data_IF_050469470101
#
_entry.id   IF_050469470101
#
_cell.length_a   1.000
_cell.length_b   1.000
_cell.length_c   1.000
_cell.angle_alpha   90.00
_cell.angle_beta   90.00
_cell.angle_gamma   90.00
#
_symmetry.space_group_name_H-M   'P 1'
#
loop_
_entity.id
_entity.type
_entity.pdbx_description
1 polymer ?
#
# COMPACT_ATOMS: atom_id res chain seq x y z
N UNK A 1 9.38 0.89 -7.47
CA UNK A 1 9.10 0.23 -8.30
C UNK A 1 8.01 1.17 -9.29
N UNK A 2 8.40 1.37 -10.29
CA UNK A 2 7.30 2.20 -11.54
C UNK A 2 8.49 3.59 -12.72
N UNK A 3 9.68 2.63 -12.48
CA UNK A 3 9.85 3.75 -13.52
C UNK A 3 9.48 3.33 -15.16
N UNK A 4 9.07 2.64 -15.36
CA UNK A 4 8.35 2.41 -16.57
C UNK A 4 6.53 2.73 -16.28
N UNK A 5 5.74 3.24 -15.62
CA UNK A 5 4.30 3.30 -14.94
C UNK A 5 4.33 2.52 -14.55
N UNK A 6 3.99 2.49 -13.04
CA UNK A 6 3.32 1.80 -12.57
C UNK A 6 1.74 1.05 -12.79
N UNK A 7 2.01 0.56 -13.92
CA UNK A 7 0.55 -0.41 -14.63
C UNK A 7 0.57 -1.26 -14.32
N UNK A 8 -0.52 -2.00 -13.83
CA UNK A 8 -0.02 -3.26 -13.77
C UNK A 8 -0.87 -4.34 -15.24
N UNK A 9 -0.87 -2.99 -15.78
CA UNK A 9 -1.18 -3.51 -17.85
C UNK A 9 -0.90 -2.72 -18.44
N UNK A 10 0.39 -3.03 -19.03
CA UNK A 10 1.02 -1.78 -19.32
C UNK A 10 0.36 -1.65 -21.16
N UNK A 11 -0.07 -2.82 -21.81
CA UNK A 11 -0.54 -2.58 -22.94
C UNK A 11 -2.24 -2.09 -22.61
N UNK A 12 -2.79 -1.70 -21.79
CA UNK A 12 -3.43 -0.83 -21.49
C UNK A 12 -3.75 0.74 -21.64
N UNK A 13 -2.29 0.95 -21.77
CA UNK A 13 -1.67 2.58 -22.42
C UNK A 13 -1.93 2.10 -24.07
N UNK A 14 -2.55 2.63 -24.56
CA UNK A 14 -2.87 3.20 -26.25
C UNK A 14 -1.65 2.67 -26.96
N UNK A 15 -0.54 4.05 -26.66
CA UNK A 15 0.69 3.41 -27.86
C UNK A 15 1.15 2.31 -27.94
N UNK A 16 0.83 1.50 -26.65
CA UNK A 16 1.49 0.06 -26.44
C UNK A 16 0.89 -1.00 -26.82
N UNK A 17 -0.23 -0.56 -27.57
CA UNK A 17 -0.92 -1.59 -28.22
C UNK A 17 -0.78 -1.86 -29.73
N UNK A 18 -0.05 -0.74 -29.98
CA UNK A 18 0.50 -1.67 -32.08
C UNK A 18 1.76 -1.87 -31.51
N UNK A 19 1.71 -3.41 -32.93
CA UNK A 19 3.08 -3.53 -33.56
C UNK A 19 3.83 -2.71 -33.84
N UNK A 20 3.63 -1.83 -34.21
CA UNK A 20 4.90 -0.69 -34.68
C UNK A 20 4.43 0.72 -34.26
N UNK A 21 5.18 1.40 -34.18
CA UNK A 21 5.66 2.88 -33.55
C UNK A 21 5.33 3.70 -34.93
N UNK A 22 4.03 4.26 -35.45
CA UNK A 22 3.48 5.38 -36.28
C UNK A 22 3.28 6.50 -35.48
N UNK A 23 3.43 7.76 -36.43
CA UNK A 23 2.45 8.75 -36.45
C UNK A 23 1.27 8.64 -36.07
N UNK A 24 1.03 7.68 -36.70
CA UNK A 24 -0.74 7.35 -36.50
C UNK A 24 -1.10 6.39 -35.58
N UNK A 25 -0.71 6.13 -34.59
CA UNK A 25 -0.84 5.08 -33.30
C UNK A 25 -1.87 6.47 -32.21
N UNK A 26 -2.79 5.69 -32.19
CA UNK A 26 -3.55 6.77 -31.20
C UNK A 26 -3.28 6.62 -29.89
N UNK A 27 -3.08 8.45 -29.70
CA UNK A 27 -2.63 8.69 -28.35
C UNK A 27 -3.61 10.28 -28.12
N UNK A 28 -3.43 10.72 -26.70
CA UNK A 28 -4.31 11.92 -26.60
C UNK A 28 -3.91 12.94 -27.24
N UNK A 29 -5.01 14.21 -27.97
CA UNK A 29 -4.34 15.28 -28.54
C UNK A 29 -2.82 16.21 -27.29
N UNK A 30 -2.74 16.91 -28.43
CA UNK A 30 -1.67 17.68 -27.94
C UNK A 30 -0.32 17.25 -27.17
N UNK A 31 0.12 17.25 -25.82
CA UNK A 31 1.74 17.15 -25.25
C UNK A 31 2.56 15.54 -25.91
N UNK A 32 1.15 14.50 -25.77
CA UNK A 32 1.02 13.25 -26.14
C UNK A 32 1.40 13.30 -27.08
N UNK A 33 0.34 13.91 -28.06
CA UNK A 33 0.88 13.35 -30.16
C UNK A 33 2.54 14.09 -30.05
N UNK A 34 2.55 14.96 -29.97
CA UNK A 34 3.57 15.78 -30.18
C UNK A 34 5.25 14.74 -29.43
N UNK A 35 4.89 14.31 -28.73
CA UNK A 35 5.31 13.04 -27.72
C UNK A 35 5.63 11.82 -28.63
N UNK A 36 5.09 11.06 -28.98
CA UNK A 36 4.80 10.26 -30.11
C UNK A 36 5.86 10.96 -31.31
N UNK A 37 5.00 11.61 -32.31
CA UNK A 37 5.64 12.06 -33.55
C UNK A 37 7.69 12.57 -33.57
N UNK A 38 7.69 13.00 -32.02
CA UNK A 38 9.24 13.58 -31.59
C UNK A 38 10.09 11.66 -31.56
N UNK A 39 9.25 10.79 -31.18
CA UNK A 39 9.45 9.95 -30.99
C UNK A 39 9.89 8.73 -32.37
N UNK A 40 8.86 8.97 -33.40
CA UNK A 40 9.01 8.05 -34.25
C UNK A 40 9.87 8.79 -35.30
N UNK A 41 10.34 10.53 -35.12
CA UNK A 41 11.16 10.93 -36.10
C UNK A 41 13.07 10.95 -35.73
N UNK A 42 12.79 10.63 -34.18
CA UNK A 42 14.54 10.04 -33.29
C UNK A 42 14.59 9.12 -34.01
N UNK A 43 13.45 8.22 -33.50
CA UNK A 43 13.42 6.40 -33.98
C UNK A 43 13.48 6.18 -35.06
N UNK A 44 13.30 6.92 -36.48
CA UNK A 44 13.20 6.32 -37.72
C UNK A 44 14.36 6.79 -38.37
N UNK A 45 15.59 7.61 -37.74
CA UNK A 45 16.72 8.05 -38.14
C UNK A 45 17.63 7.82 -37.78
N UNK A 46 18.02 6.51 -37.05
CA UNK A 46 18.97 5.56 -36.31
C UNK A 46 19.20 4.80 -36.84
N UNK A 47 20.43 4.39 -36.96
CA UNK A 47 20.93 2.71 -37.16
C UNK A 47 20.82 1.91 -36.20
N UNK A 48 20.87 0.59 -36.68
CA UNK A 48 20.49 -0.73 -35.76
C UNK A 48 21.85 -0.53 -34.93
N UNK A 49 22.69 -0.04 -35.03
CA UNK A 49 23.99 0.03 -33.77
C UNK A 49 23.64 1.14 -33.13
N UNK A 50 23.32 2.36 -33.43
CA UNK A 50 22.70 3.26 -32.59
C UNK A 50 21.69 2.95 -31.86
N UNK A 51 20.76 2.37 -32.09
CA UNK A 51 19.17 1.46 -31.21
C UNK A 51 19.88 0.92 -30.52
N UNK A 52 20.89 -0.27 -30.54
CA UNK A 52 21.28 -1.03 -29.51
C UNK A 52 22.12 -0.59 -28.53
N UNK A 53 22.96 0.61 -29.04
CA UNK A 53 23.29 1.63 -27.85
C UNK A 53 22.87 2.72 -26.79
N UNK A 54 21.64 3.08 -27.55
CA UNK A 54 20.55 3.90 -27.07
C UNK A 54 19.66 2.92 -25.86
N UNK A 55 19.19 2.01 -26.61
CA UNK A 55 18.66 0.66 -25.17
C UNK A 55 19.98 0.51 -24.52
N UNK A 56 21.03 0.33 -24.47
CA UNK A 56 21.62 -0.28 -23.22
C UNK A 56 21.86 1.53 -22.60
N UNK A 57 21.66 2.12 -22.99
CA UNK A 57 21.56 3.66 -22.47
C UNK A 57 20.36 4.17 -21.31
N UNK A 58 19.04 3.71 -22.10
CA UNK A 58 17.66 3.41 -21.53
C UNK A 58 18.08 2.64 -20.52
N UNK A 59 18.29 1.66 -20.53
CA UNK A 59 18.13 0.37 -19.69
C UNK A 59 19.28 0.92 -18.31
N UNK A 60 20.08 1.31 -18.65
CA UNK A 60 21.14 1.89 -17.56
C UNK A 60 20.33 3.37 -16.87
N UNK A 61 19.83 3.94 -17.27
CA UNK A 61 18.80 5.05 -16.71
C UNK A 61 17.54 4.67 -16.31
N UNK A 62 17.60 3.49 -16.36
CA UNK A 62 16.41 2.92 -15.34
C UNK A 62 16.29 1.48 -14.31
N UNK A 63 17.91 1.45 -13.98
CA UNK A 63 18.56 0.79 -13.15
C UNK A 63 18.80 2.00 -12.62
N UNK A 64 19.59 3.02 -12.72
CA UNK A 64 19.49 4.19 -12.00
C UNK A 64 18.45 4.87 -11.29
N UNK A 65 17.73 5.28 -11.75
CA UNK A 65 16.50 5.01 -11.37
C UNK A 65 15.65 4.21 -10.56
N UNK A 66 15.94 3.26 -11.02
CA UNK A 66 15.39 2.20 -9.72
C UNK A 66 16.23 2.15 -8.53
N UNK A 67 17.52 1.94 -8.81
CA UNK A 67 18.38 2.37 -7.77
C UNK A 67 18.19 3.32 -6.43
N UNK A 68 17.85 4.79 -7.22
CA UNK A 68 17.78 5.94 -6.45
C UNK A 68 16.26 6.07 -5.39
N UNK A 69 15.04 4.86 -6.35
CA UNK A 69 14.09 4.56 -6.02
C UNK A 69 13.84 3.62 -4.30
N UNK A 70 14.87 3.04 -5.05
CA UNK A 70 15.34 1.76 -3.92
C UNK A 70 15.78 2.84 -2.74
N UNK A 71 16.67 3.43 -2.78
CA UNK A 71 17.84 4.40 -1.88
C UNK A 71 16.67 5.18 -0.79
N UNK A 72 14.95 5.87 -1.73
CA UNK A 72 14.24 6.50 -1.16
C UNK A 72 13.79 5.39 -0.01
N UNK A 73 14.02 4.43 0.54
CA UNK A 73 13.43 3.50 1.07
C UNK A 73 13.94 2.95 2.46
N UNK A 74 15.38 3.38 1.98
CA UNK A 74 16.70 2.90 3.26
C UNK A 74 16.36 4.14 4.26
N UNK A 75 16.74 3.56 5.88
CA UNK A 75 16.99 4.42 7.05
C UNK A 75 18.13 3.71 7.39
N UNK A 76 19.21 4.56 7.91
CA UNK A 76 20.28 3.89 7.96
C UNK A 76 20.26 4.08 9.98
N UNK A 77 19.66 3.95 10.96
CA UNK A 77 19.08 3.96 12.51
C UNK A 77 18.04 2.72 12.71
N UNK A 78 18.64 1.72 13.48
CA UNK A 78 17.84 0.80 14.65
C UNK A 78 17.23 2.01 15.77
N UNK A 79 15.86 1.83 16.07
CA UNK A 79 14.98 2.48 16.92
C UNK A 79 15.12 1.39 18.24
N UNK A 80 16.29 2.38 19.31
CA UNK A 80 16.07 1.64 20.68
C UNK A 80 15.04 2.43 21.35
N UNK A 81 13.81 2.51 20.80
CA UNK A 81 12.89 2.89 21.45
C UNK A 81 11.75 1.99 22.41
N UNK A 82 11.12 2.38 22.99
CA UNK A 82 10.45 1.57 24.00
C UNK A 82 8.63 1.08 23.57
N UNK A 83 8.11 0.13 23.67
CA UNK A 83 7.03 -0.14 23.26
C UNK A 83 5.63 1.15 23.52
N UNK A 84 5.45 2.09 24.73
CA UNK A 84 5.29 2.96 24.94
C UNK A 84 5.33 4.11 23.79
N UNK A 85 6.63 4.50 23.70
CA UNK A 85 6.69 5.45 22.49
C UNK A 85 6.84 4.88 21.00
N UNK A 86 6.38 3.70 20.86
CA UNK A 86 6.10 3.20 19.40
C UNK A 86 4.87 3.37 19.28
N UNK A 87 3.65 3.17 20.30
CA UNK A 87 2.46 3.27 20.05
C UNK A 87 2.37 4.46 20.26
N UNK A 88 3.01 5.29 20.52
CA UNK A 88 2.57 6.85 20.86
C UNK A 88 2.76 7.53 19.26
N UNK A 89 4.47 7.01 18.50
CA UNK A 89 4.55 7.28 17.58
C UNK A 89 3.07 6.97 16.29
N UNK A 90 2.75 5.79 16.49
CA UNK A 90 1.89 5.25 15.73
C UNK A 90 0.30 6.03 15.67
N UNK A 91 0.03 6.73 17.05
CA UNK A 91 -0.89 7.36 16.84
C UNK A 91 -0.65 9.25 15.99
N UNK A 92 0.57 8.95 16.49
CA UNK A 92 1.09 10.58 15.60
C UNK A 92 1.06 10.60 14.26
N UNK A 93 1.39 9.45 13.49
CA UNK A 93 1.48 8.84 12.07
C UNK A 93 0.14 9.64 11.97
N UNK A 94 -0.95 8.97 12.30
CA UNK A 94 -2.01 9.31 12.13
C UNK A 94 -2.86 10.38 11.78
N UNK A 95 -2.25 11.60 12.87
CA UNK A 95 -2.82 12.85 13.13
C UNK A 95 -2.35 13.91 11.68
N UNK A 96 -1.51 13.68 10.29
CA UNK A 96 -1.62 14.13 9.69
C UNK A 96 -2.29 13.20 8.16
N UNK A 97 -3.41 14.02 7.60
CA UNK A 97 -4.07 13.59 6.59
C UNK A 97 -3.10 13.39 5.05
N UNK A 98 -2.88 12.13 5.22
CA UNK A 98 -1.90 11.78 3.89
C UNK A 98 -2.74 10.57 2.90
N UNK A 99 -3.93 11.11 2.33
CA UNK A 99 -4.23 10.35 1.22
C UNK A 99 -4.48 8.99 1.64
N UNK A 100 -5.43 9.07 2.86
CA UNK A 100 -6.21 7.67 3.28
C UNK A 100 -5.55 6.43 3.09
N UNK A 101 -3.80 6.47 2.26
CA UNK A 101 -3.22 5.15 2.01
C UNK A 101 -2.14 4.83 3.77
N UNK A 102 -1.95 6.05 4.56
CA UNK A 102 -1.31 5.77 5.68
C UNK A 102 -2.44 4.83 6.41
N UNK A 103 -2.99 4.57 6.57
CA UNK A 103 -3.95 4.11 7.60
C UNK A 103 -3.62 2.16 7.53
N UNK A 104 -3.93 1.89 5.81
CA UNK A 104 -4.09 0.70 5.48
C UNK A 104 -2.38 0.45 5.23
N UNK A 105 -1.20 1.07 5.43
CA UNK A 105 -0.15 1.40 5.07
C UNK A 105 0.34 0.54 7.10
N UNK A 106 -0.24 1.23 8.26
CA UNK A 106 0.05 1.45 9.49
C UNK A 106 -0.55 -0.09 10.08
N UNK A 107 -1.37 -0.65 9.61
CA UNK A 107 -2.17 -1.62 9.75
C UNK A 107 -1.28 -2.27 9.10
N UNK A 108 -1.24 -3.04 8.12
CA UNK A 108 -0.10 -4.11 6.66
C UNK A 108 1.25 -4.19 7.62
N UNK A 109 2.19 -2.80 8.38
CA UNK A 109 2.86 -2.76 9.25
C UNK A 109 3.11 -3.72 10.43
N UNK A 110 1.99 -3.77 11.10
CA UNK A 110 1.42 -3.89 12.10
C UNK A 110 1.04 -5.59 12.18
N UNK A 111 0.45 -6.08 11.05
CA UNK A 111 0.60 -7.27 10.56
C UNK A 111 1.67 -8.03 10.29
N UNK A 112 2.58 -7.35 9.55
CA UNK A 112 3.74 -7.96 9.27
C UNK A 112 5.09 -8.25 10.29
N UNK A 113 4.65 -7.19 11.57
CA UNK A 113 5.35 -7.09 12.65
C UNK A 113 5.08 -8.43 13.52
N UNK A 114 3.62 -8.73 13.52
CA UNK A 114 3.35 -9.97 14.22
C UNK A 114 3.49 -11.20 13.48
N UNK A 115 3.52 -11.04 12.44
CA UNK A 115 3.91 -12.34 11.61
C UNK A 115 5.55 -12.74 11.86
N UNK A 116 6.35 -11.67 11.83
CA UNK A 116 7.82 -11.91 11.73
C UNK A 116 8.50 -12.11 13.27
N UNK A 117 6.82 -11.73 14.21
CA UNK A 117 7.37 -11.63 15.83
C UNK A 117 7.24 -13.38 16.29
N UNK A 118 6.64 -14.09 14.82
CA UNK A 118 6.05 -15.34 15.70
C UNK A 118 6.60 -16.74 14.60
N UNK A 119 7.57 -15.91 13.84
CA UNK A 119 8.19 -17.00 12.24
C UNK A 119 6.34 -17.72 11.65
N UNK A 120 5.63 -16.61 11.29
CA UNK A 120 4.53 -17.35 10.82
C UNK A 120 4.41 -17.38 9.22
N UNK A 121 5.43 -16.59 8.58
CA UNK A 121 5.57 -16.69 7.17
C UNK A 121 4.07 -16.25 6.50
N UNK A 122 3.28 -15.52 7.27
CA UNK A 122 2.58 -14.66 6.42
C UNK A 122 2.15 -13.88 5.42
N UNK A 123 2.01 -13.98 4.21
CA UNK A 123 2.14 -12.60 3.22
C UNK A 123 1.21 -11.80 3.63
N UNK A 124 1.55 -10.78 3.79
CA UNK A 124 0.32 -9.20 3.68
C UNK A 124 0.87 -8.54 2.77
N UNK A 125 -0.43 -8.16 1.94
CA UNK A 125 -0.18 -7.64 0.86
C UNK A 125 -1.25 -5.90 1.18
N UNK A 126 -0.72 -4.80 1.32
CA UNK A 126 -1.66 -4.32 1.34
C UNK A 126 -1.81 -3.31 0.05
N UNK A 127 -2.65 -3.27 -0.09
CA UNK A 127 -3.58 -2.83 -1.82
C UNK A 127 -3.12 -0.98 -1.87
N UNK A 128 -3.51 -0.91 -2.81
CA UNK A 128 -3.17 0.89 -2.95
C UNK A 128 -4.97 1.01 -3.17
N UNK A 129 -5.43 2.27 -2.24
CA UNK A 129 -6.48 3.16 -1.99
C UNK A 129 -6.86 3.67 -3.67
N UNK A 130 -6.13 4.01 -4.41
CA UNK A 130 -6.46 5.03 -5.41
C UNK A 130 -6.42 4.05 -6.90
N UNK A 131 -6.49 3.15 -6.69
CA UNK A 131 -7.04 2.56 -8.26
C UNK A 131 -8.25 2.27 -8.18
N UNK A 132 -9.59 2.76 -8.41
CA UNK A 132 -10.73 2.35 -8.76
C UNK A 132 -10.75 1.41 -10.28
N UNK A 133 -10.59 0.31 -10.44
CA UNK A 133 -10.11 -0.63 -11.16
C UNK A 133 -8.98 -1.53 -11.02
N UNK A 134 -8.67 -1.77 -10.36
CA UNK A 134 -7.51 -2.64 -9.90
C UNK A 134 -8.03 -3.87 -9.54
N UNK A 135 -8.01 -5.02 -10.32
CA UNK A 135 -7.76 -6.23 -10.23
C UNK A 135 -9.15 -7.10 -9.33
N UNK A 136 -9.53 -7.96 -10.07
CA UNK A 136 -10.88 -8.74 -9.57
C UNK A 136 -10.62 -9.70 -8.52
N UNK A 137 -9.15 -9.89 -7.58
CA UNK A 137 -8.49 -10.72 -6.75
C UNK A 137 -8.52 -9.83 -5.32
N UNK A 138 -8.79 -8.33 -5.29
CA UNK A 138 -8.47 -7.91 -4.16
C UNK A 138 -9.41 -7.82 -3.35
N UNK A 139 -9.75 -8.24 -1.92
CA UNK A 139 -10.58 -8.57 -0.96
C UNK A 139 -10.71 -7.25 -0.37
N UNK A 140 -10.04 -7.47 0.72
CA UNK A 140 -10.00 -5.96 1.51
C UNK A 140 -8.92 -4.50 1.29
N UNK A 141 -8.78 -3.93 1.69
CA UNK A 141 -7.60 -2.76 1.70
C UNK A 141 -6.46 -3.42 1.38
N UNK A 142 -6.28 -4.61 2.91
CA UNK A 142 -5.18 -5.39 2.85
C UNK A 142 -5.85 -7.20 3.21
N UNK A 143 -5.15 -7.82 2.13
CA UNK A 143 -5.44 -9.13 2.29
C UNK A 143 -4.05 -10.03 2.90
N UNK A 144 -4.29 -11.41 3.55
CA UNK A 144 -3.43 -12.02 4.56
C UNK A 144 -3.60 -13.27 3.88
N UNK A 145 -2.39 -14.03 3.65
CA UNK A 145 -2.10 -15.42 2.74
C UNK A 145 -1.11 -16.07 4.05
N UNK A 146 -2.02 -17.53 4.02
CA UNK A 146 -0.42 -18.20 4.06
C UNK A 146 -0.32 -19.32 3.13
N UNK A 147 0.83 -19.02 2.65
CA UNK A 147 1.19 -19.61 1.41
C UNK A 147 0.19 -19.17 0.42
N UNK A 148 -0.52 -19.87 -0.81
CA UNK A 148 -1.51 -19.30 -1.39
C UNK A 148 -3.00 -18.90 -0.91
N UNK A 149 -3.09 -19.55 0.28
CA UNK A 149 -4.48 -19.24 0.96
C UNK A 149 -4.82 -18.09 1.76
N UNK A 150 -5.50 -17.45 1.02
CA UNK A 150 -6.15 -16.39 2.07
C UNK A 150 -6.91 -16.63 3.41
N UNK A 151 -6.43 -16.67 4.63
CA UNK A 151 -6.64 -16.43 5.56
C UNK A 151 -7.59 -15.24 6.32
N UNK A 152 -7.35 -13.91 5.92
CA UNK A 152 -8.23 -13.12 6.30
C UNK A 152 -7.69 -11.85 5.60
N UNK A 153 -8.98 -10.85 5.44
CA UNK A 153 -8.97 -9.55 5.03
C UNK A 153 -9.49 -8.52 5.96
N UNK A 154 -8.73 -7.29 5.48
CA UNK A 154 -8.82 -6.17 6.26
C UNK A 154 -9.38 -5.11 5.51
N UNK A 155 -10.54 -4.58 5.51
CA UNK A 155 -10.72 -2.71 5.60
C UNK A 155 -10.49 -1.90 6.42
N UNK A 156 -9.66 -0.97 5.85
CA UNK A 156 -9.39 0.38 6.26
C UNK A 156 -10.60 1.61 6.43
N UNK A 157 -10.97 2.05 7.25
CA UNK A 157 -11.72 3.32 6.68
C UNK A 157 -10.66 4.71 7.84
N UNK A 158 -10.52 5.31 6.78
CA UNK A 158 -9.92 6.96 7.38
C UNK A 158 -11.23 8.04 7.50
N UNK A 159 -12.07 7.62 7.17
CA UNK A 159 -13.24 8.73 7.07
C UNK A 159 -14.62 8.57 7.47
N UNK A 160 -15.66 9.34 8.27
CA UNK A 160 -16.86 8.45 8.47
C UNK A 160 -17.24 7.48 7.77
N UNK A 161 -18.13 6.80 8.23
CA UNK A 161 -18.52 5.62 7.27
C UNK A 161 -20.20 4.83 7.89
N UNK A 162 -20.82 3.88 6.97
CA UNK A 162 -21.94 3.89 7.06
C UNK A 162 -22.16 2.22 7.34
N UNK A 163 -22.96 1.35 8.39
CA UNK A 163 -23.33 0.43 8.38
C UNK A 163 -23.27 -0.60 6.97
N UNK A 164 -23.90 0.35 5.71
CA UNK A 164 -23.57 -0.19 4.59
C UNK A 164 -22.44 -0.66 3.62
N UNK A 165 -21.60 0.21 4.11
CA UNK A 165 -20.09 0.09 4.41
C UNK A 165 -19.43 -1.50 4.41
N UNK A 166 -19.90 -1.65 6.12
CA UNK A 166 -19.51 -2.37 6.79
C UNK A 166 -19.98 -3.63 5.83
N UNK A 167 -21.48 -3.83 5.80
CA UNK A 167 -21.86 -5.01 4.68
C UNK A 167 -21.31 -5.44 3.87
N UNK A 168 -21.02 -4.51 2.44
CA UNK A 168 -20.31 -4.15 1.76
C UNK A 168 -18.91 -5.27 1.73
N UNK A 169 -17.73 -4.72 2.45
CA UNK A 169 -17.15 -5.05 3.24
C UNK A 169 -17.05 -6.99 3.52
N UNK A 170 -18.16 -6.81 4.34
CA UNK A 170 -18.62 -7.97 5.12
C UNK A 170 -18.43 -9.28 3.56
N UNK A 171 -19.64 -8.82 2.92
CA UNK A 171 -20.11 -9.46 1.93
C UNK A 171 -18.90 -9.84 0.59
N UNK A 172 -18.24 -9.01 0.55
CA UNK A 172 -16.61 -8.98 -0.29
C UNK A 172 -16.19 -9.94 0.05
N UNK A 173 -15.53 -10.64 1.87
CA UNK A 173 -15.20 -11.31 2.34
C UNK A 173 -16.11 -12.51 2.31
N UNK A 174 -17.17 -12.47 2.23
CA UNK A 174 -17.91 -13.91 2.30
C UNK A 174 -17.56 -14.23 0.90
N UNK A 175 -17.95 -13.66 -0.04
CA UNK A 175 -17.95 -14.07 -1.37
C UNK A 175 -16.46 -14.66 -1.96
N UNK A 176 -15.57 -14.30 -1.04
CA UNK A 176 -13.81 -14.53 -0.82
C UNK A 176 -13.95 -16.09 -0.49
N UNK A 177 -15.26 -16.79 0.33
CA UNK A 177 -14.96 -17.69 0.88
C UNK A 177 -14.27 -17.81 2.28
N UNK A 178 -14.18 -16.37 2.80
CA UNK A 178 -13.79 -15.67 4.82
C UNK A 178 -14.63 -16.29 5.06
N UNK A 179 -14.70 -16.74 6.09
CA UNK A 179 -15.37 -17.01 7.43
C UNK A 179 -15.07 -15.95 8.71
N UNK A 180 -13.96 -15.15 8.71
CA UNK A 180 -13.61 -14.02 9.57
C UNK A 180 -13.03 -13.20 8.95
N UNK A 181 -13.20 -11.96 8.97
CA UNK A 181 -12.48 -10.21 8.23
C UNK A 181 -12.51 -9.41 9.67
N UNK A 182 -11.95 -7.84 9.31
CA UNK A 182 -11.27 -7.25 9.79
C UNK A 182 -11.89 -5.91 10.06
N UNK A 183 -12.16 -4.57 10.10
CA UNK A 183 -12.60 -3.84 9.77
C UNK A 183 -11.61 -2.78 10.99
N UNK A 184 -10.71 -1.82 10.44
CA UNK A 184 -10.55 -1.23 10.86
C UNK A 184 -10.38 0.28 10.78
N UNK A 185 -10.85 1.12 11.81
CA UNK A 185 -10.88 2.65 11.25
C UNK A 185 -10.35 3.41 12.15
N UNK A 186 -9.95 5.04 11.63
CA UNK A 186 -9.00 5.93 12.57
C UNK A 186 -9.78 6.30 13.50
N UNK A 187 -8.71 6.77 14.36
CA UNK A 187 -9.20 7.01 15.67
C UNK A 187 -10.26 8.23 16.08
N UNK A 188 -9.59 9.30 15.39
CA UNK A 188 -10.55 10.47 14.70
C UNK A 188 -12.07 10.16 14.14
N UNK A 189 -12.88 9.12 14.13
CA UNK A 189 -13.66 8.47 13.84
C UNK A 189 -14.87 7.90 15.04
N UNK A 190 -15.60 8.65 15.31
CA UNK A 190 -16.70 8.86 16.48
C UNK A 190 -17.61 7.82 16.25
N UNK A 191 -17.95 6.43 16.58
CA UNK A 191 -19.16 4.89 16.76
C UNK A 191 -19.84 5.11 17.63
N UNK A 192 -20.83 5.47 16.73
CA UNK A 192 -22.37 5.43 17.74
C UNK A 192 -22.71 3.97 18.52
N UNK A 193 -23.10 3.66 19.72
CA UNK A 193 -23.14 2.41 20.19
C UNK A 193 -24.39 1.74 19.50
N UNK A 194 -25.26 2.55 18.99
CA UNK A 194 -25.91 2.08 17.62
C UNK A 194 -25.59 1.15 16.60
N UNK A 195 -24.74 2.19 16.13
CA UNK A 195 -24.10 1.77 14.53
C UNK A 195 -22.79 0.20 15.06
N UNK A 196 -22.18 0.03 16.63
CA UNK A 196 -21.62 -1.01 17.24
C UNK A 196 -22.61 -1.98 17.09
N UNK A 197 -23.58 -1.66 17.74
CA UNK A 197 -25.08 -2.45 17.77
C UNK A 197 -25.15 -3.22 16.45
N UNK A 198 -25.47 -2.49 15.54
CA UNK A 198 -26.01 -2.97 14.45
C UNK A 198 -24.68 -3.96 13.52
N UNK A 199 -23.88 -3.34 13.53
CA UNK A 199 -22.28 -3.92 13.09
C UNK A 199 -22.02 -5.49 13.78
N UNK A 200 -22.27 -5.64 15.03
CA UNK A 200 -22.88 -6.80 15.45
C UNK A 200 -23.69 -7.99 15.14
N UNK A 201 -25.14 -7.18 14.84
CA UNK A 201 -25.92 -8.12 14.36
C UNK A 201 -26.13 -8.48 12.98
N UNK A 202 -25.06 -7.50 12.12
CA UNK A 202 -24.20 -7.80 10.91
C UNK A 202 -24.15 -9.29 10.79
N UNK A 203 -22.21 -9.37 11.86
CA UNK A 203 -21.54 -10.00 11.81
C UNK A 203 -22.61 -11.50 12.10
N UNK A 204 -23.52 -11.20 12.78
CA UNK A 204 -24.50 -12.87 13.94
C UNK A 204 -25.12 -13.01 12.27
N UNK A 205 -25.56 -12.17 11.52
CA UNK A 205 -26.56 -12.39 10.76
C UNK A 205 -25.80 -13.10 9.42
N UNK A 206 -24.70 -13.08 9.06
CA UNK A 206 -23.71 -13.35 8.30
C UNK A 206 -22.85 -14.82 8.90
N UNK A 207 -23.04 -14.85 9.71
CA UNK A 207 -22.09 -15.95 10.23
C UNK A 207 -20.53 -16.14 9.90
N UNK A 208 -20.58 -14.90 10.20
CA UNK A 208 -18.79 -14.58 10.01
C UNK A 208 -18.45 -13.87 11.29
N UNK A 209 -16.99 -13.92 11.69
CA UNK A 209 -15.79 -13.84 12.64
C UNK A 209 -15.72 -12.37 12.49
N UNK A 210 -16.39 -11.37 12.69
CA UNK A 210 -15.84 -9.69 12.01
C UNK A 210 -14.80 -9.37 13.55
N UNK A 211 -13.63 -8.61 13.52
CA UNK A 211 -13.48 -7.59 14.72
C UNK A 211 -13.65 -6.50 13.71
N UNK A 212 -14.16 -5.37 14.57
CA UNK A 212 -14.31 -4.06 14.63
C UNK A 212 -14.09 -3.54 15.44
N UNK A 213 -12.87 -2.58 15.00
CA UNK A 213 -11.98 -1.92 16.39
C UNK A 213 -11.35 -0.75 15.64
N UNK A 214 -11.39 0.70 16.88
CA UNK A 214 -10.24 1.63 16.52
C UNK A 214 -9.34 1.14 16.12
N UNK A 215 -8.11 1.64 15.40
CA UNK A 215 -6.89 1.81 15.23
C UNK A 215 -6.03 1.84 16.23
N UNK A 216 -6.11 2.80 17.35
CA UNK A 216 -5.85 2.67 18.49
C UNK A 216 -5.95 1.36 19.16
N UNK A 217 -6.85 0.72 19.59
CA UNK A 217 -7.35 -0.79 20.52
C UNK A 217 -6.56 -1.90 19.32
N UNK A 218 -6.45 -1.98 17.72
CA UNK A 218 -6.15 -2.66 17.13
C UNK A 218 -4.71 -2.76 17.23
N UNK A 219 -3.71 -1.34 17.23
CA UNK A 219 -1.94 -1.53 17.28
C UNK A 219 -2.15 -1.91 18.69
N UNK A 220 -2.54 -1.85 19.73
CA UNK A 220 -2.34 -1.94 21.25
C UNK A 220 -2.44 -3.61 21.18
N UNK A 221 -3.51 -4.10 20.41
CA UNK A 221 -3.45 -5.67 20.53
C UNK A 221 -1.96 -6.32 19.70
N UNK A 222 -2.00 -5.49 18.75
CA UNK A 222 -0.75 -6.34 17.80
C UNK A 222 0.31 -5.60 18.60
N UNK A 223 0.72 -4.56 19.04
CA UNK A 223 2.13 -4.16 19.73
C UNK A 223 1.81 -5.44 21.05
N UNK A 224 1.25 -5.62 21.62
CA UNK A 224 0.90 -6.68 23.28
C UNK A 224 1.17 -8.01 22.50
N UNK A 225 0.76 -8.37 21.32
CA UNK A 225 0.77 -9.56 20.94
C UNK A 225 2.37 -9.95 20.06
N UNK A 226 3.12 -9.21 19.99
CA UNK A 226 4.46 -9.04 18.94
C UNK A 226 5.76 -8.71 19.84
N UNK A 227 6.94 -9.65 19.74
CA UNK A 227 7.96 -9.55 20.30
C UNK A 227 8.54 -8.19 20.42
N UNK A 228 9.57 -7.80 21.21
CA UNK A 228 9.94 -5.94 21.29
C UNK A 228 10.85 -6.03 19.68
N UNK A 229 11.73 -7.59 19.31
CA UNK A 229 12.70 -7.22 18.24
C UNK A 229 12.19 -6.52 16.75
N UNK A 230 10.90 -7.46 16.73
CA UNK A 230 9.98 -7.26 15.73
C UNK A 230 9.51 -5.77 15.97
N UNK A 231 9.25 -5.16 16.84
CA UNK A 231 8.10 -4.10 16.65
C UNK A 231 9.61 -2.78 16.81
N UNK A 232 11.13 -2.77 17.07
CA UNK A 232 12.02 -2.03 17.09
C UNK A 232 12.07 -2.08 15.13
N UNK A 233 11.75 -2.90 14.56
CA UNK A 233 12.46 -3.28 13.10
C UNK A 233 11.20 -2.65 12.47
N UNK A 234 9.94 -1.88 13.69
CA UNK A 234 9.21 -1.06 12.78
C UNK A 234 9.58 -0.05 11.47
N UNK A 235 10.72 1.20 12.02
CA UNK A 235 10.22 1.92 10.80
C UNK A 235 10.85 1.64 9.39
N UNK A 236 11.95 -0.06 9.48
CA UNK A 236 11.97 -0.64 8.36
C UNK A 236 10.73 -1.40 7.49
N UNK A 237 9.75 -2.01 8.33
CA UNK A 237 8.79 -2.49 7.91
C UNK A 237 8.15 -1.91 7.38
N UNK A 238 7.63 -0.45 8.49
CA UNK A 238 6.70 0.52 7.69
C UNK A 238 7.38 0.77 6.20
N UNK A 239 8.45 1.49 6.04
CA UNK A 239 8.81 1.70 4.60
C UNK A 239 8.82 0.90 3.44
N UNK A 240 9.20 -0.20 4.21
CA UNK A 240 8.79 -1.32 3.41
C UNK A 240 7.92 -1.82 3.25
N UNK A 241 6.98 -1.82 3.63
CA UNK A 241 5.15 -1.89 3.32
C UNK A 241 4.47 -0.73 2.48
N UNK A 242 5.10 0.38 2.62
CA UNK A 242 5.25 1.67 1.89
C UNK A 242 5.56 1.18 0.54
N UNK A 243 6.04 1.03 0.14
CA UNK A 243 6.89 0.41 -0.81
C UNK A 243 6.82 -0.57 -1.70
N UNK A 244 6.22 -1.99 -1.25
CA UNK A 244 4.99 -2.77 -1.75
C UNK A 244 3.31 -2.46 -1.82
N UNK A 245 3.12 -1.34 -1.52
CA UNK A 245 1.56 -0.91 -1.34
C UNK A 245 1.74 0.28 -2.55
N UNK A 246 2.53 0.45 -3.16
CA UNK A 246 3.39 1.30 -4.12
C UNK A 246 2.58 2.81 -3.59
N UNK A 247 2.75 3.46 -2.21
CA UNK A 247 2.57 4.69 -1.96
C UNK A 247 2.88 5.82 -2.48
N UNK A 248 2.30 6.75 -2.49
CA UNK A 248 2.19 7.86 -2.79
C UNK A 248 3.33 8.53 -2.75
N UNK A 249 4.41 9.61 -3.36
CA UNK A 249 6.04 9.77 -3.12
C UNK A 249 5.40 11.27 -1.87
N UNK A 250 4.23 11.95 -1.65
CA UNK A 250 4.08 12.55 -0.51
C UNK A 250 4.02 11.72 0.75
N UNK A 251 3.02 10.76 0.66
CA UNK A 251 3.26 9.53 2.01
C UNK A 251 4.29 9.07 2.16
N UNK A 252 5.32 8.62 1.04
CA UNK A 252 6.84 8.38 1.84
C UNK A 252 7.74 9.30 2.27
N UNK A 253 7.41 10.53 1.71
CA UNK A 253 8.21 11.68 2.05
C UNK A 253 7.78 12.05 3.57
N UNK A 254 6.88 11.88 3.86
CA UNK A 254 6.17 12.01 5.41
C UNK A 254 6.45 10.99 6.01
N UNK A 255 6.12 9.97 5.57
CA UNK A 255 7.17 8.90 6.99
C UNK A 255 8.56 8.62 6.91
N UNK A 256 9.02 8.77 6.02
CA UNK A 256 10.53 9.33 6.21
C UNK A 256 10.70 10.30 7.05
N UNK A 257 9.96 11.69 7.30
CA UNK A 257 10.81 12.93 7.67
C UNK A 257 9.82 12.57 9.45
N UNK A 258 9.19 11.92 9.46
CA UNK A 258 8.08 11.70 10.93
C UNK A 258 9.18 10.66 11.29
N UNK A 259 9.69 9.25 10.69
CA UNK A 259 10.58 8.55 11.41
C UNK A 259 12.21 9.36 12.11
N UNK A 260 12.43 10.36 10.90
CA UNK A 260 13.54 10.98 10.93
C UNK A 260 13.52 11.73 12.34
N UNK A 261 12.69 12.48 12.22
CA UNK A 261 12.13 13.71 13.46
C UNK A 261 12.04 12.87 15.05
N UNK A 262 11.19 11.83 15.28
CA UNK A 262 11.63 11.14 16.34
C UNK A 262 12.64 10.02 16.86
N UNK A 263 13.33 9.99 15.37
CA UNK A 263 14.88 9.16 16.15
C UNK A 263 15.84 10.10 16.45
N UNK A 264 16.02 11.35 16.01
CA UNK A 264 17.02 12.15 16.22
C UNK A 264 16.09 13.40 17.32
N UNK A 265 15.34 13.03 17.76
CA UNK A 265 14.89 13.77 18.87
C UNK A 265 15.67 13.05 20.88
N UNK A 266 16.17 11.61 20.13
CA UNK A 266 16.75 11.31 21.03
C UNK A 266 18.34 11.64 21.34
N UNK A 267 19.09 12.13 20.57
CA UNK A 267 20.51 13.14 21.02
C UNK A 267 20.27 14.35 21.70
#
# INVERSE_FOLDING_TARGET
MGALGASNEPYLNKPARFPALSKENAVRAGQDKQKLDLLVDVLGGISKEQAIVMLKKSLQILIEVGEKNNDKYKIDSTNDSSLLKTKNMLSDLLSEKHGGETLAILIGTLLKIYSNSHELGYKVEVHKVNQSGASSKEIGDIDVYDGSVLVFSVEAKDKPFTLQDVEHSLKKSLSAGLDKSIFVYGNSINISEDLHSSVKGLAEKHDNLLAFSSFNEFSTFMLLLSNKSSVLDLPRILLETAKESLASDSTVTYLKQFIKDTLETDN
#
